data_IF_533740671045
#
_entry.id   IF_533740671045
#
_cell.length_a   1.000
_cell.length_b   1.000
_cell.length_c   1.000
_cell.angle_alpha   90.00
_cell.angle_beta   90.00
_cell.angle_gamma   90.00
#
_symmetry.space_group_name_H-M   'P 1'
#
loop_
_entity.id
_entity.type
_entity.pdbx_description
1 polymer ?
#
# COMPACT_ATOMS: atom_id res chain seq x y z
N UNK A 1 52.14 -32.35 7.30
CA UNK A 1 51.18 -31.00 7.57
C UNK A 1 49.36 -31.11 7.41
N UNK A 2 49.38 -32.04 6.35
CA UNK A 2 47.81 -32.21 5.58
C UNK A 2 46.76 -33.37 7.04
N UNK A 3 47.40 -33.91 7.65
CA UNK A 3 47.07 -34.82 8.74
C UNK A 3 46.58 -34.51 10.24
N UNK A 4 47.40 -33.39 10.25
CA UNK A 4 47.51 -32.84 11.67
C UNK A 4 46.08 -31.47 11.79
N UNK A 5 46.22 -30.61 10.42
CA UNK A 5 45.36 -29.99 10.06
C UNK A 5 43.71 -30.68 10.27
N UNK A 6 43.55 -32.09 9.32
CA UNK A 6 42.57 -32.95 9.06
C UNK A 6 41.87 -33.29 10.94
N UNK A 7 42.53 -33.69 11.49
CA UNK A 7 42.74 -34.07 12.88
C UNK A 7 42.15 -33.12 14.00
N UNK A 8 42.45 -31.56 13.46
CA UNK A 8 42.24 -30.65 14.24
C UNK A 8 40.78 -30.35 13.84
N UNK A 9 40.24 -30.69 12.48
CA UNK A 9 38.66 -29.73 11.63
C UNK A 9 37.89 -30.91 12.27
N UNK A 10 38.19 -31.78 11.81
CA UNK A 10 37.19 -33.27 11.72
C UNK A 10 36.15 -32.73 13.35
N UNK A 11 36.61 -32.78 14.71
CA UNK A 11 35.47 -32.61 16.01
C UNK A 11 34.81 -31.27 15.47
N UNK A 12 35.32 -30.16 15.16
CA UNK A 12 35.05 -29.49 14.74
C UNK A 12 33.72 -29.42 13.96
N UNK A 13 34.02 -30.23 13.10
CA UNK A 13 33.48 -30.26 11.24
C UNK A 13 32.09 -30.96 11.89
N UNK A 14 32.26 -32.26 12.95
CA UNK A 14 30.75 -32.75 13.81
C UNK A 14 29.86 -32.03 14.34
N UNK A 15 30.51 -31.32 15.01
CA UNK A 15 29.59 -30.19 15.89
C UNK A 15 28.42 -29.42 15.03
N UNK A 16 29.32 -28.98 14.01
CA UNK A 16 28.57 -27.89 13.27
C UNK A 16 27.17 -28.66 12.58
N UNK A 17 27.75 -30.12 12.19
CA UNK A 17 26.34 -31.02 11.85
C UNK A 17 25.50 -31.53 12.61
N UNK A 18 25.69 -31.73 13.88
CA UNK A 18 24.98 -31.79 15.13
C UNK A 18 24.25 -30.45 15.05
N UNK A 19 24.89 -29.23 15.10
CA UNK A 19 23.97 -28.20 15.65
C UNK A 19 23.14 -27.77 14.68
N UNK A 20 23.66 -27.79 13.12
CA UNK A 20 22.67 -27.83 11.98
C UNK A 20 21.13 -28.97 12.35
N UNK A 21 21.75 -30.12 11.87
CA UNK A 21 20.81 -30.95 12.15
C UNK A 21 19.55 -30.49 13.88
N UNK A 22 19.86 -30.10 14.98
CA UNK A 22 19.33 -29.29 16.07
C UNK A 22 18.25 -28.85 15.69
N UNK A 23 18.78 -28.06 14.67
CA UNK A 23 18.41 -26.50 14.27
C UNK A 23 17.08 -26.78 12.88
N UNK A 24 17.68 -27.67 12.45
CA UNK A 24 16.27 -27.96 11.57
C UNK A 24 15.20 -28.96 12.00
N UNK A 25 15.35 -29.94 12.88
CA UNK A 25 14.55 -30.60 13.59
C UNK A 25 14.17 -29.50 14.85
N UNK A 26 14.34 -28.23 15.36
CA UNK A 26 13.63 -27.76 15.55
C UNK A 26 12.60 -26.68 14.84
N UNK A 27 13.07 -26.37 13.57
CA UNK A 27 12.76 -25.54 12.70
C UNK A 27 11.47 -26.46 12.12
N UNK A 28 11.29 -27.65 11.70
CA UNK A 28 10.47 -28.91 11.55
C UNK A 28 8.86 -28.90 12.73
N UNK A 29 10.05 -28.99 13.78
CA UNK A 29 9.21 -29.05 15.02
C UNK A 29 8.22 -27.90 15.25
N UNK A 30 9.10 -26.57 15.13
CA UNK A 30 8.06 -25.39 15.16
C UNK A 30 7.07 -25.43 14.19
N UNK A 31 7.36 -25.64 12.95
CA UNK A 31 6.27 -25.36 11.84
C UNK A 31 5.26 -26.51 12.12
N UNK A 32 5.80 -27.94 12.33
CA UNK A 32 4.37 -28.47 12.63
C UNK A 32 3.39 -28.14 13.87
N UNK A 33 3.94 -27.46 14.75
CA UNK A 33 2.73 -27.08 15.87
C UNK A 33 2.33 -25.95 15.46
N UNK A 34 3.08 -24.83 14.91
CA UNK A 34 2.23 -23.63 13.88
C UNK A 34 1.17 -24.18 13.21
N UNK A 35 1.37 -25.22 11.72
CA UNK A 35 0.64 -26.24 11.27
C UNK A 35 -0.55 -26.42 12.19
N UNK A 36 -0.43 -27.43 13.02
CA UNK A 36 -1.88 -27.70 14.10
C UNK A 36 -2.32 -26.46 14.27
N UNK A 37 -1.92 -25.48 14.97
CA UNK A 37 -2.64 -24.39 15.76
C UNK A 37 -3.30 -23.84 14.63
N UNK A 38 -2.60 -23.74 13.37
CA UNK A 38 -3.58 -23.16 12.16
C UNK A 38 -4.98 -24.15 12.03
N UNK A 39 -4.32 -25.15 12.03
CA UNK A 39 -5.76 -26.11 11.66
C UNK A 39 -6.76 -26.18 12.80
N UNK A 40 -6.46 -26.05 13.94
CA UNK A 40 -7.57 -25.68 15.19
C UNK A 40 -7.92 -24.42 15.21
N UNK A 41 -7.21 -23.33 15.07
CA UNK A 41 -7.74 -21.90 15.08
C UNK A 41 -9.34 -21.33 15.12
N UNK A 42 -9.37 -21.91 13.98
CA UNK A 42 -10.71 -21.47 13.57
C UNK A 42 -11.76 -22.49 13.61
N UNK A 43 -11.54 -23.67 13.27
CA UNK A 43 -12.10 -24.41 14.34
C UNK A 43 -12.88 -24.48 15.77
N UNK A 44 -12.12 -24.28 16.82
CA UNK A 44 -12.41 -23.50 17.78
C UNK A 44 -13.15 -22.92 18.26
N UNK A 45 -13.79 -21.68 17.10
CA UNK A 45 -13.77 -20.54 17.43
C UNK A 45 -15.10 -21.06 15.76
N UNK A 46 -15.79 -22.57 16.23
CA UNK A 46 -17.23 -22.49 14.78
C UNK A 46 -16.66 -21.78 13.61
N UNK A 47 -15.56 -21.28 13.28
CA UNK A 47 -15.56 -20.65 12.02
C UNK A 47 -15.04 -21.54 11.01
N UNK A 48 -16.11 -21.75 9.45
CA UNK A 48 -15.26 -22.29 8.56
C UNK A 48 -14.49 -21.89 7.79
N UNK A 49 -13.83 -22.55 7.02
CA UNK A 49 -12.71 -22.03 5.96
C UNK A 49 -11.59 -23.10 5.23
N UNK A 50 -11.34 -22.78 4.30
CA UNK A 50 -10.61 -23.56 3.48
C UNK A 50 -9.32 -23.98 4.38
N UNK A 51 -8.78 -25.29 3.80
CA UNK A 51 -7.72 -26.10 5.17
C UNK A 51 -6.40 -25.38 4.52
N UNK A 52 -5.65 -24.72 5.45
CA UNK A 52 -4.60 -24.07 5.05
C UNK A 52 -3.91 -25.26 4.55
N UNK A 53 -2.30 -24.68 3.86
CA UNK A 53 -1.28 -25.37 3.34
C UNK A 53 0.20 -25.32 4.16
N UNK A 54 0.70 -26.20 4.36
CA UNK A 54 1.85 -26.00 5.62
C UNK A 54 2.90 -24.57 5.35
N UNK A 55 3.01 -23.55 6.29
CA UNK A 55 3.85 -22.91 5.91
C UNK A 55 3.11 -21.29 5.32
N UNK A 56 2.25 -22.02 4.12
CA UNK A 56 1.92 -21.17 3.20
C UNK A 56 0.44 -20.35 3.37
N UNK A 57 -0.32 -21.18 4.27
CA UNK A 57 -1.81 -21.24 4.37
C UNK A 57 -2.46 -21.29 3.30
N UNK A 58 -3.22 -20.01 2.90
CA UNK A 58 -4.30 -20.57 1.97
C UNK A 58 -3.83 -19.06 0.64
N UNK A 59 -2.58 -18.61 0.80
CA UNK A 59 -2.07 -17.71 -0.18
C UNK A 59 -1.90 -18.18 -1.15
N UNK A 60 -1.68 -19.28 -1.54
CA UNK A 60 -1.08 -20.23 -2.66
C UNK A 60 -2.37 -20.35 -4.00
N UNK A 61 -3.71 -20.66 -3.47
CA UNK A 61 -4.51 -20.47 -4.34
C UNK A 61 -4.89 -18.90 -5.15
N UNK A 62 -4.57 -17.75 -4.26
CA UNK A 62 -4.49 -16.58 -5.31
C UNK A 62 -3.40 -16.46 -6.26
N UNK A 63 -2.57 -17.36 -5.88
CA UNK A 63 -0.95 -17.47 -7.04
C UNK A 63 -1.23 -18.04 -8.05
N UNK A 64 -2.23 -18.96 -8.09
CA UNK A 64 -2.39 -19.93 -8.84
C UNK A 64 -3.57 -19.55 -9.91
N UNK A 65 -4.63 -18.56 -9.29
CA UNK A 65 -5.62 -18.08 -9.77
C UNK A 65 -5.88 -16.89 -9.22
N UNK A 66 -6.38 -15.68 -9.73
CA UNK A 66 -7.04 -14.60 -9.34
C UNK A 66 -7.30 -14.58 -8.40
N UNK A 67 -7.21 -13.85 -7.64
CA UNK A 67 -7.51 -13.77 -5.90
C UNK A 67 -9.51 -13.76 -5.83
N UNK A 68 -10.21 -12.63 -6.54
CA UNK A 68 -11.21 -12.57 -6.57
C UNK A 68 -12.01 -13.67 -6.59
N UNK A 69 -11.58 -14.85 -7.71
CA UNK A 69 -12.30 -15.53 -8.18
C UNK A 69 -12.27 -17.10 -6.79
N UNK A 70 -10.99 -16.79 -6.33
CA UNK A 70 -10.81 -17.94 -4.93
C UNK A 70 -11.95 -17.20 -4.30
N UNK A 71 -11.63 -15.71 -4.18
CA UNK A 71 -12.53 -15.35 -2.98
C UNK A 71 -13.81 -15.85 -3.06
N UNK A 72 -14.39 -15.70 -4.38
CA UNK A 72 -16.14 -15.95 -4.41
C UNK A 72 -16.42 -17.96 -4.14
N UNK A 73 -15.20 -18.36 -4.80
CA UNK A 73 -15.62 -19.97 -4.47
C UNK A 73 -15.89 -20.22 -3.04
N UNK A 74 -15.18 -19.69 -2.08
CA UNK A 74 -14.58 -19.96 -0.78
C UNK A 74 -15.59 -19.68 -0.35
N UNK A 75 -16.23 -18.12 -0.47
CA UNK A 75 -17.49 -17.37 -0.32
C UNK A 75 -18.83 -18.37 -0.16
N UNK A 76 -18.85 -18.95 -1.77
CA UNK A 76 -20.24 -19.99 -2.13
C UNK A 76 -20.16 -21.46 -1.17
N UNK A 77 -18.85 -21.60 -1.27
CA UNK A 77 -18.66 -23.29 -0.43
C UNK A 77 -18.62 -23.12 1.41
N UNK A 78 -18.37 -21.77 1.82
CA UNK A 78 -18.56 -21.48 3.61
C UNK A 78 -19.05 -20.54 3.99
N UNK A 79 -19.74 -19.62 2.58
CA UNK A 79 -20.58 -19.16 3.13
C UNK A 79 -20.18 -17.54 3.32
N UNK A 80 -20.85 -16.09 4.45
CA UNK A 80 -20.53 -15.07 4.05
C UNK A 80 -19.49 -14.34 5.28
N UNK A 81 -19.08 -15.69 6.06
CA UNK A 81 -18.20 -15.72 7.10
C UNK A 81 -17.07 -17.10 7.06
N UNK A 82 -15.82 -16.91 6.91
CA UNK A 82 -15.05 -17.70 6.71
C UNK A 82 -13.74 -17.16 7.10
N UNK A 83 -12.88 -18.31 7.50
CA UNK A 83 -11.53 -18.28 8.30
C UNK A 83 -10.60 -18.51 7.52
N UNK A 84 -9.36 -17.62 6.91
CA UNK A 84 -8.45 -18.38 6.05
C UNK A 84 -7.28 -17.93 6.68
N UNK A 85 -5.93 -18.37 6.40
CA UNK A 85 -4.12 -18.54 7.03
C UNK A 85 -3.57 -17.57 5.68
N UNK A 86 -3.15 -16.27 5.89
CA UNK A 86 -2.16 -16.20 5.20
C UNK A 86 -0.83 -16.07 5.87
N UNK A 87 -0.07 -16.65 5.14
CA UNK A 87 1.77 -16.96 5.91
C UNK A 87 1.68 -16.81 6.95
N UNK A 88 0.40 -17.92 7.75
CA UNK A 88 0.38 -18.44 8.89
C UNK A 88 0.01 -17.22 9.72
N UNK A 89 -0.54 -16.46 9.54
CA UNK A 89 -1.59 -15.61 10.38
C UNK A 89 -3.27 -15.48 9.73
N UNK A 90 -3.81 -15.63 10.82
CA UNK A 90 -5.64 -16.09 10.74
C UNK A 90 -6.18 -14.65 10.09
N UNK A 91 -7.43 -14.75 9.23
CA UNK A 91 -7.49 -13.48 8.53
C UNK A 91 -8.70 -14.15 8.31
N UNK A 92 -9.87 -13.26 9.18
CA UNK A 92 -11.08 -13.67 9.07
C UNK A 92 -12.09 -12.50 7.90
N UNK A 93 -12.40 -13.28 6.71
CA UNK A 93 -13.17 -12.62 5.84
C UNK A 93 -14.76 -12.57 5.74
N UNK A 94 -15.05 -11.25 5.71
CA UNK A 94 -16.71 -10.85 6.29
C UNK A 94 -17.33 -10.57 5.02
N UNK A 95 -18.58 -11.16 4.74
CA UNK A 95 -19.67 -10.54 4.11
C UNK A 95 -20.48 -10.41 4.23
N UNK A 96 -20.80 -10.97 5.28
CA UNK A 96 -22.02 -10.06 6.28
C UNK A 96 -22.17 -8.57 6.16
N UNK A 97 -23.30 -7.96 5.65
CA UNK A 97 -23.15 -6.50 5.36
C UNK A 97 -23.44 -6.05 6.99
N UNK A 98 -24.15 -6.58 8.11
CA UNK A 98 -24.56 -5.93 9.12
C UNK A 98 -22.78 -6.28 10.13
N UNK A 99 -22.01 -7.12 9.71
CA UNK A 99 -20.67 -7.24 10.19
C UNK A 99 -19.88 -6.38 9.60
N UNK A 100 -19.76 -6.17 8.66
CA UNK A 100 -19.15 -5.09 7.92
C UNK A 100 -19.36 -3.76 8.13
N UNK A 101 -20.67 -3.10 8.54
CA UNK A 101 -20.82 -2.05 9.52
C UNK A 101 -20.61 -1.96 10.69
N UNK A 102 -20.36 -2.93 11.39
CA UNK A 102 -19.87 -3.17 12.66
C UNK A 102 -18.65 -2.86 12.47
N UNK A 103 -17.78 -3.68 11.78
CA UNK A 103 -16.66 -3.47 11.63
C UNK A 103 -15.82 -2.10 10.92
N UNK A 104 -16.31 -1.40 10.28
CA UNK A 104 -16.09 0.02 9.21
C UNK A 104 -16.62 0.78 9.39
N UNK A 105 -17.41 1.13 10.86
CA UNK A 105 -18.05 2.24 11.08
C UNK A 105 -18.27 1.79 12.66
N UNK A 106 -19.34 1.50 13.43
CA UNK A 106 -19.12 0.98 14.76
C UNK A 106 -18.20 0.91 15.73
N UNK A 107 -17.21 -0.24 15.34
CA UNK A 107 -16.15 -0.38 16.03
C UNK A 107 -14.70 -0.10 15.38
N UNK A 108 -14.72 0.91 14.22
CA UNK A 108 -13.74 1.27 13.96
C UNK A 108 -12.53 1.50 14.47
N UNK A 109 -12.82 2.17 15.40
CA UNK A 109 -11.55 2.30 16.83
C UNK A 109 -10.57 1.15 16.98
N UNK A 110 -10.99 0.26 16.56
CA UNK A 110 -10.21 -1.11 16.90
C UNK A 110 -10.01 -1.59 15.48
N UNK A 111 -10.14 -1.02 14.57
CA UNK A 111 -9.82 -1.67 13.21
C UNK A 111 -9.21 -0.47 12.00
N UNK A 112 -8.75 0.08 12.66
CA UNK A 112 -8.34 1.61 12.09
C UNK A 112 -7.66 1.38 10.98
N UNK A 113 -6.46 0.67 11.43
CA UNK A 113 -4.82 0.17 10.66
C UNK A 113 -5.45 -1.01 9.32
N UNK A 114 -4.69 -0.39 8.79
CA UNK A 114 -4.72 -1.41 7.14
C UNK A 114 -3.61 -2.40 7.26
N UNK A 115 -3.93 -3.27 6.62
CA UNK A 115 -2.75 -4.38 6.95
C UNK A 115 -1.54 -3.50 5.81
N UNK A 116 -0.15 -3.75 6.35
CA UNK A 116 0.97 -3.96 5.69
C UNK A 116 1.20 -4.46 4.94
N UNK A 117 1.69 -3.42 3.39
CA UNK A 117 1.88 -3.99 2.31
C UNK A 117 2.78 -4.34 2.18
N UNK A 118 3.66 -5.50 1.64
CA UNK A 118 5.06 -5.64 1.32
C UNK A 118 5.95 -4.33 0.63
N UNK A 119 6.16 -3.18 1.19
CA UNK A 119 7.43 -2.45 0.52
C UNK A 119 8.05 -1.88 1.35
N UNK A 120 9.33 -1.68 0.80
CA UNK A 120 10.64 -1.76 1.72
C UNK A 120 10.97 -0.09 1.79
N UNK A 121 10.63 0.68 1.11
CA UNK A 121 10.85 2.42 0.76
C UNK A 121 10.52 2.80 2.29
N UNK A 122 11.34 3.62 2.87
CA UNK A 122 10.97 4.25 4.14
C UNK A 122 10.09 5.72 4.15
N UNK A 123 9.24 5.48 2.65
CA UNK A 123 8.48 6.65 2.66
C UNK A 123 6.76 5.96 2.16
N UNK A 124 6.88 4.70 2.37
CA UNK A 124 5.86 4.16 2.20
C UNK A 124 4.71 4.04 3.68
N UNK A 125 5.83 3.85 4.61
CA UNK A 125 5.01 3.87 6.37
C UNK A 125 4.47 5.54 5.73
N UNK A 126 4.56 6.50 5.39
CA UNK A 126 3.98 7.56 5.71
C UNK A 126 2.66 7.93 4.46
N UNK A 127 2.99 7.09 4.05
CA UNK A 127 1.45 7.35 2.70
C UNK A 127 0.11 6.89 3.12
N UNK A 128 -0.77 7.69 3.76
CA UNK A 128 -1.79 7.72 4.17
C UNK A 128 -2.72 6.71 4.43
N UNK A 129 -2.52 5.30 3.01
CA UNK A 129 -2.87 3.94 2.79
C UNK A 129 -2.31 3.26 4.05
N UNK A 130 -1.00 3.77 4.44
CA UNK A 130 -0.41 2.65 4.88
C UNK A 130 0.14 3.57 6.27
N UNK A 131 -0.14 4.33 6.93
CA UNK A 131 0.21 5.09 7.95
C UNK A 131 -0.51 4.70 9.13
N UNK A 132 -0.24 4.59 10.17
CA UNK A 132 -1.07 3.66 11.56
C UNK A 132 -1.72 4.90 12.48
N UNK A 133 -2.37 4.62 13.24
CA UNK A 133 -3.10 5.25 14.50
C UNK A 133 -3.46 7.15 14.51
N UNK A 134 -3.00 7.28 14.72
CA UNK A 134 -3.21 9.23 15.39
C UNK A 134 -2.40 9.55 14.18
N UNK A 135 -1.45 8.94 13.45
CA UNK A 135 -0.32 9.72 11.95
C UNK A 135 -1.18 9.54 10.89
N UNK A 136 -2.24 8.44 10.73
CA UNK A 136 -3.10 7.99 9.79
C UNK A 136 -4.31 8.80 10.25
N UNK A 137 -4.63 9.76 11.21
CA UNK A 137 -6.05 10.04 11.53
C UNK A 137 -5.70 11.37 11.31
N UNK A 138 -4.13 12.35 11.24
CA UNK A 138 -3.81 13.79 11.05
C UNK A 138 -3.68 13.50 9.95
N UNK A 139 -2.71 12.86 9.07
CA UNK A 139 -2.38 13.04 8.02
C UNK A 139 -4.06 12.83 7.06
N UNK A 140 -4.58 11.96 7.13
CA UNK A 140 -6.21 12.28 6.01
C UNK A 140 -7.05 13.73 6.65
N UNK A 141 -7.10 13.83 7.80
CA UNK A 141 -7.39 15.59 8.27
C UNK A 141 -6.69 16.32 7.28
N UNK A 142 -5.96 16.05 7.13
CA UNK A 142 -5.17 17.28 6.47
C UNK A 142 -4.97 17.11 4.70
N UNK A 143 -4.86 15.79 4.71
CA UNK A 143 -4.80 15.58 2.61
C UNK A 143 -6.45 15.83 2.12
N UNK A 144 -7.47 15.10 2.84
CA UNK A 144 -8.84 14.72 2.55
C UNK A 144 -9.28 16.21 1.74
N UNK A 145 -9.12 17.69 2.37
CA UNK A 145 -9.64 18.50 1.81
C UNK A 145 -8.99 19.31 0.27
N UNK A 146 -8.26 18.34 -0.31
CA UNK A 146 -7.72 18.56 -1.17
C UNK A 146 -8.80 17.50 -2.81
N UNK A 147 -9.04 16.84 -2.22
CA UNK A 147 -10.42 16.17 -2.82
C UNK A 147 -11.80 16.44 -2.80
N UNK A 148 -12.22 18.21 -2.33
CA UNK A 148 -13.54 18.80 -2.10
C UNK A 148 -13.81 18.58 -3.44
N UNK A 149 -15.09 18.87 -4.16
CA UNK A 149 -15.29 19.27 -5.27
C UNK A 149 -15.13 20.62 -5.57
N UNK A 150 -14.76 21.58 -4.99
CA UNK A 150 -13.91 22.90 -5.40
C UNK A 150 -12.42 22.65 -5.67
N UNK A 151 -11.69 21.66 -4.73
CA UNK A 151 -10.32 22.16 -5.54
C UNK A 151 -10.74 20.97 -6.81
N UNK A 152 -11.19 19.86 -7.02
CA UNK A 152 -11.68 18.80 -8.24
C UNK A 152 -11.40 19.84 -9.49
N UNK A 153 -12.53 20.77 -8.88
CA UNK A 153 -12.87 21.69 -10.07
C UNK A 153 -11.74 22.48 -10.69
N UNK A 154 -10.91 22.90 -9.80
CA UNK A 154 -9.27 23.35 -10.36
C UNK A 154 -8.83 22.72 -11.10
N UNK A 155 -8.74 21.80 -11.00
CA UNK A 155 -7.53 20.12 -12.07
C UNK A 155 -8.68 20.05 -12.86
N UNK A 156 -10.09 19.96 -13.03
CA UNK A 156 -11.33 19.65 -14.20
C UNK A 156 -10.10 19.87 -15.37
N UNK A 157 -9.36 21.41 -15.93
CA UNK A 157 -8.74 22.21 -17.21
C UNK A 157 -7.98 20.76 -17.46
N UNK A 158 -7.45 20.17 -16.33
CA UNK A 158 -5.58 19.64 -16.88
C UNK A 158 -6.41 17.93 -17.22
N UNK A 159 -7.36 17.57 -16.86
CA UNK A 159 -8.26 16.57 -16.86
C UNK A 159 -8.52 16.41 -18.75
N UNK A 160 -9.34 17.51 -18.97
CA UNK A 160 -9.68 17.68 -19.97
C UNK A 160 -8.66 17.70 -21.59
N UNK A 161 -7.47 18.49 -20.99
CA UNK A 161 -6.56 18.59 -21.74
C UNK A 161 -5.75 16.88 -22.22
N UNK A 162 -5.96 16.26 -21.02
CA UNK A 162 -5.09 14.88 -21.11
C UNK A 162 -6.56 14.10 -21.88
N UNK A 163 -7.30 14.33 -21.38
CA UNK A 163 -8.50 13.90 -22.63
C UNK A 163 -8.70 14.04 -24.04
N UNK A 164 -7.97 15.26 -24.33
CA UNK A 164 -7.97 16.03 -26.03
C UNK A 164 -6.72 15.08 -26.38
N UNK A 165 -5.81 15.25 -26.03
CA UNK A 165 -4.17 14.39 -25.93
C UNK A 165 -4.40 12.71 -26.59
N UNK A 166 -4.95 12.23 -25.47
CA UNK A 166 -5.41 10.95 -25.67
C UNK A 166 -6.54 10.58 -26.93
N UNK A 167 -7.74 11.63 -27.19
CA UNK A 167 -8.22 10.97 -28.77
C UNK A 167 -7.55 11.69 -29.57
N UNK A 168 -6.87 12.32 -29.44
CA UNK A 168 -6.08 13.37 -31.16
C UNK A 168 -5.23 11.57 -31.45
N UNK A 169 -4.38 11.35 -30.12
CA UNK A 169 -3.62 10.17 -30.19
C UNK A 169 -4.28 8.88 -30.70
N UNK A 170 -5.63 8.78 -30.40
CA UNK A 170 -6.47 7.42 -31.16
C UNK A 170 -7.32 7.54 -32.18
N UNK A 171 -7.59 8.72 -32.58
CA UNK A 171 -7.87 9.65 -34.40
C UNK A 171 -6.32 8.80 -35.08
N UNK A 172 -5.18 9.33 -35.18
CA UNK A 172 -4.32 8.92 -35.51
C UNK A 172 -3.88 7.71 -35.52
N UNK A 173 -4.52 6.79 -35.00
CA UNK A 173 -4.23 5.35 -34.69
C UNK A 173 -5.27 5.15 -35.88
N UNK A 174 -6.52 5.24 -35.75
CA UNK A 174 -7.70 5.10 -36.82
C UNK A 174 -7.30 5.56 -37.69
N UNK A 175 -6.36 6.64 -37.96
CA UNK A 175 -6.07 6.77 -39.39
C UNK A 175 -5.14 5.78 -40.45
N UNK A 176 -4.26 5.52 -39.19
CA UNK A 176 -3.16 4.24 -39.66
C UNK A 176 -4.17 2.99 -40.27
N UNK A 177 -5.20 2.55 -40.07
CA UNK A 177 -5.82 1.94 -40.01
C UNK A 177 -5.84 0.81 -39.24
N UNK A 178 -5.46 0.77 -37.71
CA UNK A 178 -5.72 0.25 -36.45
C UNK A 178 -7.03 0.49 -36.43
N UNK A 179 -7.79 -0.98 -36.16
CA UNK A 179 -9.68 -0.86 -36.07
C UNK A 179 -9.18 -2.14 -34.60
N UNK A 180 -8.03 -2.36 -33.81
CA UNK A 180 -8.17 -3.21 -32.49
C UNK A 180 -7.51 -2.13 -31.87
N UNK A 181 -7.71 -2.14 -30.77
CA UNK A 181 -7.21 -1.43 -29.29
C UNK A 181 -6.39 -2.41 -28.10
N UNK A 182 -6.05 -2.20 -27.49
CA UNK A 182 -5.57 -3.24 -26.05
C UNK A 182 -6.31 -1.86 -24.86
N UNK A 183 -7.12 -2.12 -24.75
CA UNK A 183 -8.24 -1.40 -23.45
C UNK A 183 -6.68 -1.31 -21.87
N UNK A 184 -6.35 -2.03 -21.71
CA UNK A 184 -5.42 -1.83 -20.30
C UNK A 184 -4.41 -1.03 -20.71
N UNK A 185 -3.69 -1.04 -21.78
CA UNK A 185 -2.11 0.09 -22.05
C UNK A 185 -2.87 1.20 -22.49
N UNK A 186 -3.85 1.06 -23.25
CA UNK A 186 -4.82 2.36 -23.84
C UNK A 186 -5.29 3.17 -22.27
N UNK A 187 -6.08 2.75 -21.90
CA UNK A 187 -6.86 3.37 -19.98
C UNK A 187 -5.31 3.64 -19.40
N UNK A 188 -4.73 2.96 -19.27
CA UNK A 188 -3.77 2.71 -18.45
C UNK A 188 -2.68 3.94 -18.80
N UNK A 189 -2.18 4.40 -20.08
CA UNK A 189 -1.56 5.71 -20.78
C UNK A 189 -2.39 6.95 -20.11
N UNK A 190 -3.62 6.75 -20.49
CA UNK A 190 -4.71 8.01 -20.55
C UNK A 190 -4.95 8.51 -19.12
N UNK A 191 -4.72 7.20 -17.97
CA UNK A 191 -4.70 7.40 -16.39
C UNK A 191 -3.35 7.91 -15.29
N UNK A 192 -2.72 7.18 -16.73
CA UNK A 192 -1.19 7.60 -15.79
C UNK A 192 -0.58 9.28 -16.14
N UNK A 193 -1.25 9.61 -17.59
CA UNK A 193 -0.79 10.79 -18.15
C UNK A 193 -2.00 11.86 -16.80
N UNK A 194 -3.46 11.27 -16.69
CA UNK A 194 -4.38 12.42 -15.69
C UNK A 194 -3.20 12.84 -14.11
N UNK A 195 -2.95 11.35 -13.91
CA UNK A 195 -2.17 11.80 -12.50
C UNK A 195 -0.84 11.90 -12.72
N UNK A 196 -0.09 12.16 -13.81
CA UNK A 196 1.15 13.17 -13.79
C UNK A 196 0.59 14.88 -14.05
N UNK A 197 -0.45 14.93 -14.93
CA UNK A 197 -0.47 16.20 -15.00
C UNK A 197 -1.35 16.78 -13.58
N UNK A 198 -2.34 16.16 -12.71
CA UNK A 198 -3.20 16.60 -11.68
C UNK A 198 -2.44 16.63 -10.90
N UNK A 199 -1.49 15.77 -10.07
CA UNK A 199 -1.09 15.37 -9.38
C UNK A 199 0.22 16.37 -9.20
N UNK A 200 1.21 16.45 -10.64
CA UNK A 200 2.58 17.02 -10.99
C UNK A 200 2.62 18.20 -11.54
N UNK A 201 1.52 19.01 -12.36
CA UNK A 201 1.75 19.70 -13.32
C UNK A 201 2.41 19.35 -14.28
N UNK A 202 3.11 18.04 -14.76
CA UNK A 202 3.72 17.23 -15.64
C UNK A 202 2.72 17.10 -16.86
N UNK A 203 3.57 17.13 -17.63
CA UNK A 203 3.31 16.49 -18.97
C UNK A 203 4.08 15.30 -19.51
N UNK A 204 3.23 13.81 -19.85
CA UNK A 204 4.15 13.04 -20.27
C UNK A 204 3.68 12.37 -21.31
N UNK A 205 2.71 12.52 -21.78
CA UNK A 205 2.20 11.91 -22.80
C UNK A 205 2.52 10.51 -22.88
N UNK A 206 2.33 9.70 -22.37
CA UNK A 206 2.22 7.73 -21.85
C UNK A 206 1.93 7.44 -23.28
N UNK A 207 1.09 7.87 -23.65
CA UNK A 207 0.46 7.23 -25.12
C UNK A 207 1.59 7.22 -26.02
N UNK A 208 2.08 8.31 -26.38
CA UNK A 208 2.86 8.37 -27.64
C UNK A 208 4.31 7.73 -27.06
N UNK A 209 4.54 8.28 -25.91
CA UNK A 209 5.82 7.42 -25.21
C UNK A 209 5.44 6.71 -23.98
N UNK A 210 5.36 5.01 -24.43
CA UNK A 210 4.69 3.98 -23.25
C UNK A 210 6.40 3.79 -22.51
N UNK A 211 7.39 4.02 -23.05
CA UNK A 211 8.86 3.47 -22.28
C UNK A 211 9.41 4.97 -21.39
N UNK A 212 8.61 5.86 -21.21
CA UNK A 212 8.97 7.55 -20.07
C UNK A 212 9.57 6.87 -18.86
N UNK A 213 10.41 7.73 -18.16
CA UNK A 213 10.76 7.20 -17.09
C UNK A 213 9.74 7.03 -16.24
N UNK A 214 8.60 8.01 -16.30
CA UNK A 214 7.50 7.99 -15.28
C UNK A 214 6.91 6.63 -14.84
N UNK A 215 6.01 6.44 -16.40
CA UNK A 215 5.35 5.03 -16.59
C UNK A 215 6.35 3.94 -16.08
N UNK A 216 7.53 3.40 -16.89
CA UNK A 216 8.68 2.55 -16.16
C UNK A 216 9.03 2.26 -14.71
N UNK A 217 8.93 3.52 -14.24
CA UNK A 217 9.41 3.62 -13.10
C UNK A 217 8.08 3.18 -12.10
N UNK A 218 6.55 3.59 -12.70
CA UNK A 218 5.55 3.35 -11.95
C UNK A 218 4.86 2.00 -12.18
N UNK A 219 4.78 1.14 -13.44
CA UNK A 219 5.07 -0.10 -13.38
C UNK A 219 5.77 -0.95 -12.69
N UNK A 220 6.99 -1.08 -12.01
CA UNK A 220 8.04 -1.21 -11.38
C UNK A 220 7.75 -1.34 -10.03
N UNK A 221 7.01 -0.13 -9.71
CA UNK A 221 6.46 0.10 -7.90
C UNK A 221 4.90 -0.87 -7.75
N UNK A 222 4.23 -1.15 -8.90
CA UNK A 222 2.89 -1.52 -8.70
C UNK A 222 3.14 -3.01 -8.88
N UNK A 223 4.28 -3.62 -9.50
CA UNK A 223 4.66 -4.97 -10.23
C UNK A 223 5.69 -5.80 -9.09
N UNK A 224 5.07 -5.55 -7.73
CA UNK A 224 6.18 -6.34 -6.53
C UNK A 224 5.50 -7.71 -6.87
N UNK A 225 6.98 -8.97 -6.80
CA UNK A 225 7.41 -10.32 -7.28
C UNK A 225 6.72 -10.79 -6.02
N UNK A 226 5.50 -11.48 -5.93
CA UNK A 226 5.16 -12.40 -4.95
C UNK A 226 5.84 -13.01 -4.10
N UNK A 227 7.20 -13.28 -4.67
CA UNK A 227 8.34 -13.93 -3.19
C UNK A 227 9.07 -12.94 -2.33
N UNK A 228 9.07 -11.75 -3.11
CA UNK A 228 9.61 -10.99 -2.14
C UNK A 228 8.44 -10.40 -0.63
N UNK A 229 7.40 -10.55 -1.07
CA UNK A 229 6.46 -10.25 -0.22
C UNK A 229 6.46 -11.66 0.46
N UNK A 230 6.61 -12.66 0.27
CA UNK A 230 6.61 -14.51 0.46
C UNK A 230 7.53 -14.22 1.62
N UNK A 231 8.96 -13.99 1.25
CA UNK A 231 10.04 -13.97 2.04
C UNK A 231 10.09 -12.72 3.53
N UNK A 232 9.39 -11.81 3.36
CA UNK A 232 9.18 -11.05 4.45
C UNK A 232 8.52 -11.29 5.22
N UNK A 233 7.29 -12.76 4.91
CA UNK A 233 6.82 -13.15 5.80
C UNK A 233 6.61 -14.04 6.50
N UNK A 234 7.71 -15.34 5.90
CA UNK A 234 8.22 -15.89 6.70
C UNK A 234 9.59 -16.16 7.82
N UNK A 235 10.02 -15.15 7.07
CA UNK A 235 11.45 -14.63 8.04
C UNK A 235 10.73 -13.98 9.58
N UNK A 236 11.23 -14.00 10.48
CA UNK A 236 11.68 -13.03 12.04
C UNK A 236 12.03 -11.87 11.38
N UNK A 237 11.43 -11.24 12.36
CA UNK A 237 11.27 -9.72 12.10
C UNK A 237 12.98 -9.07 12.15
N UNK A 238 13.46 -9.98 12.59
CA UNK A 238 15.16 -9.24 12.88
C UNK A 238 15.60 -9.86 11.62
N UNK A 239 15.50 -10.86 11.15
CA UNK A 239 15.99 -11.61 9.98
C UNK A 239 15.54 -10.64 8.93
N UNK A 240 14.55 -10.07 8.62
CA UNK A 240 13.85 -9.41 7.62
C UNK A 240 14.56 -7.99 7.29
N UNK A 241 14.64 -7.10 8.93
CA UNK A 241 15.33 -6.21 8.84
C UNK A 241 16.81 -6.25 8.44
N UNK A 242 17.37 -7.23 8.78
CA UNK A 242 18.46 -7.57 8.27
C UNK A 242 19.12 -7.41 6.55
N UNK A 243 18.01 -8.44 6.51
CA UNK A 243 17.91 -8.66 4.82
C UNK A 243 17.37 -7.71 4.22
N UNK A 244 16.50 -6.86 4.47
CA UNK A 244 15.71 -5.55 4.07
C UNK A 244 16.95 -4.70 4.13
N UNK A 245 18.11 -4.32 4.62
CA UNK A 245 19.36 -3.36 4.80
C UNK A 245 19.94 -3.63 3.68
N UNK A 246 20.17 -5.45 3.38
CA UNK A 246 20.85 -5.45 2.64
C UNK A 246 20.12 -5.62 0.57
N UNK A 247 19.13 -6.13 0.83
CA UNK A 247 18.68 -6.09 -0.38
C UNK A 247 18.16 -4.62 -0.81
N UNK A 248 18.03 -3.66 -0.13
CA UNK A 248 17.58 -2.32 -0.21
C UNK A 248 19.11 -1.25 -0.96
N UNK A 249 20.12 -1.92 -0.96
CA UNK A 249 21.53 -1.03 -1.02
C UNK A 249 21.17 -0.82 -2.51
N UNK A 250 19.94 -1.35 -3.56
CA UNK A 250 19.90 -0.48 -4.92
C UNK A 250 18.74 0.14 -4.98
N UNK A 251 19.15 1.35 -5.59
CA UNK A 251 17.84 2.24 -6.22
C UNK A 251 16.36 1.92 -5.85
N UNK A 252 15.64 2.16 -5.12
CA UNK A 252 14.35 1.54 -5.00
C UNK A 252 13.72 2.69 -6.65
N UNK A 253 12.62 1.81 -7.20
CA UNK A 253 11.78 2.65 -8.02
C UNK A 253 11.32 4.01 -7.34
N UNK A 254 10.99 3.98 -5.89
CA UNK A 254 10.40 4.67 -5.31
C UNK A 254 11.30 6.13 -4.64
N UNK A 255 12.72 5.92 -5.32
CA UNK A 255 13.82 6.63 -5.22
C UNK A 255 13.25 8.08 -5.77
N UNK A 256 12.70 7.35 -7.34
CA UNK A 256 12.85 8.24 -8.74
C UNK A 256 11.65 8.87 -8.61
N UNK A 257 10.41 9.10 -8.22
CA UNK A 257 8.94 9.40 -7.53
C UNK A 257 9.64 10.18 -6.06
N UNK A 258 10.36 9.89 -5.50
CA UNK A 258 10.90 10.97 -4.31
C UNK A 258 11.77 11.88 -4.61
N UNK A 259 12.58 11.48 -5.59
CA UNK A 259 14.00 12.79 -6.19
C UNK A 259 13.01 13.94 -7.17
N UNK A 260 12.11 13.03 -7.83
CA UNK A 260 10.89 13.92 -9.27
C UNK A 260 10.37 14.82 -8.10
N UNK A 261 9.14 14.65 -7.31
CA UNK A 261 8.48 15.41 -6.48
C UNK A 261 9.52 16.18 -5.86
N UNK A 262 10.32 16.12 -4.82
CA UNK A 262 11.27 16.81 -4.44
C UNK A 262 11.80 18.14 -5.46
N UNK A 263 12.20 17.55 -6.71
CA UNK A 263 12.51 18.41 -7.67
C UNK A 263 11.85 19.58 -8.07
N UNK A 264 10.53 19.21 -8.21
CA UNK A 264 9.05 20.51 -8.54
C UNK A 264 8.97 21.01 -7.42
N UNK A 265 8.65 20.40 -6.05
CA UNK A 265 8.54 21.59 -4.83
C UNK A 265 9.62 22.29 -4.65
N UNK A 266 11.24 21.65 -4.76
CA UNK A 266 12.32 22.78 -4.60
C UNK A 266 12.09 24.09 -6.02
N UNK A 267 11.71 23.50 -7.26
CA UNK A 267 11.34 24.62 -8.54
C UNK A 267 10.21 25.43 -8.02
N UNK A 268 9.16 25.10 -7.58
CA UNK A 268 8.40 25.69 -7.44
C UNK A 268 8.51 26.69 -5.97
N UNK A 269 9.26 26.29 -5.49
CA UNK A 269 9.53 27.17 -4.05
C UNK A 269 10.88 28.04 -4.43
N UNK A 270 11.79 28.03 -5.07
CA UNK A 270 12.35 29.14 -5.78
C UNK A 270 12.17 30.13 -6.52
N UNK A 271 11.24 29.65 -7.65
CA UNK A 271 10.93 30.78 -8.52
C UNK A 271 9.04 31.24 -8.43
N UNK A 272 8.67 31.11 -7.12
CA UNK A 272 7.09 31.00 -6.47
C UNK A 272 5.81 30.90 -7.59
N UNK A 273 6.13 29.62 -8.50
CA UNK A 273 5.30 29.49 -9.45
C UNK A 273 3.88 28.94 -8.22
N UNK A 274 2.86 29.33 -8.71
CA UNK A 274 2.03 28.29 -8.13
C UNK A 274 1.20 27.67 -9.49
N UNK A 275 0.35 26.64 -8.94
CA UNK A 275 -0.30 25.31 -10.09
C UNK A 275 -1.60 25.22 -9.50
N UNK A 276 -2.51 24.87 -9.93
CA UNK A 276 -3.98 24.22 -9.56
C UNK A 276 -3.94 22.77 -9.63
N UNK A 277 -2.78 22.24 -9.01
CA UNK A 277 -2.79 20.99 -8.66
C UNK A 277 -2.05 20.31 -7.29
N UNK A 278 -2.39 19.14 -7.24
CA UNK A 278 -2.48 18.21 -5.89
C UNK A 278 -1.52 18.44 -4.87
N UNK A 279 -0.06 18.70 -5.14
CA UNK A 279 1.26 18.62 -5.01
C UNK A 279 1.32 20.51 -4.25
N UNK A 280 0.60 21.39 -5.40
CA UNK A 280 0.69 22.95 -4.77
C UNK A 280 -0.65 22.84 -3.56
N UNK A 281 -1.46 21.88 -3.36
CA UNK A 281 -2.45 22.18 -2.35
C UNK A 281 -1.69 21.40 -0.95
N UNK A 282 -0.98 20.54 -1.30
CA UNK A 282 -0.53 19.75 -0.19
C UNK A 282 0.81 20.99 0.63
N UNK A 283 1.52 21.52 -0.32
CA UNK A 283 2.18 22.89 0.24
C UNK A 283 1.90 23.77 0.33
N UNK A 284 0.45 24.21 -0.06
CA UNK A 284 -0.43 25.30 0.75
C UNK A 284 -0.82 24.81 2.42
N UNK A 285 -1.01 23.86 2.46
CA UNK A 285 -1.26 23.05 3.75
C UNK A 285 -0.36 23.08 5.01
N UNK A 286 0.93 22.60 3.96
CA UNK A 286 2.42 22.66 4.95
C UNK A 286 2.47 24.25 5.60
N UNK A 287 2.08 25.43 4.17
CA UNK A 287 2.21 26.65 5.18
C UNK A 287 1.03 27.48 5.68
N UNK A 288 -0.42 27.30 5.72
CA UNK A 288 -1.09 27.96 6.02
C UNK A 288 -1.55 27.56 7.68
N UNK A 289 -1.29 28.30 8.51
CA UNK A 289 -1.68 28.17 9.91
C UNK A 289 -3.03 28.05 10.59
N UNK A 290 -3.60 28.31 9.40
CA UNK A 290 -4.98 29.25 9.73
C UNK A 290 -6.49 28.29 9.42
N UNK A 291 -6.43 27.57 8.14
CA UNK A 291 -7.75 27.18 7.79
C UNK A 291 -8.36 26.06 7.28
N UNK A 292 -7.68 25.07 8.58
CA UNK A 292 -8.03 23.77 8.27
C UNK A 292 -9.20 23.62 9.58
N UNK A 293 -9.90 25.23 9.30
CA UNK A 293 -11.16 25.48 10.43
C UNK A 293 -12.52 24.42 9.23
N UNK A 294 -12.43 25.06 7.91
CA UNK A 294 -13.44 24.36 6.94
C UNK A 294 -12.82 22.97 6.44
N UNK A 295 -11.92 22.14 7.01
CA UNK A 295 -11.56 21.15 6.65
C UNK A 295 -12.70 19.95 7.83
N UNK A 296 -12.94 20.72 9.15
CA UNK A 296 -13.66 20.11 10.12
C UNK A 296 -15.42 19.84 9.68
N UNK A 297 -15.89 21.22 8.65
CA UNK A 297 -17.18 20.85 8.86
C UNK A 297 -17.87 20.00 7.46
N UNK A 298 -16.46 19.85 6.77
CA UNK A 298 -16.78 18.26 5.55
C UNK A 298 -16.03 17.04 5.93
N UNK A 299 -15.50 17.00 7.06
CA UNK A 299 -15.24 15.71 8.12
C UNK A 299 -16.23 15.09 8.99
N UNK A 300 -17.10 16.23 9.25
CA UNK A 300 -18.47 16.04 10.47
C UNK A 300 -19.78 14.89 9.48
N UNK A 301 -19.93 15.33 8.31
CA UNK A 301 -20.52 14.17 7.38
C UNK A 301 -20.05 13.09 6.82
N UNK A 302 -19.28 12.62 7.85
CA UNK A 302 -18.60 11.19 7.83
C UNK A 302 -18.74 10.38 9.41
N UNK A 303 -19.41 11.32 10.38
CA UNK A 303 -19.62 10.78 11.55
C UNK A 303 -21.44 10.87 11.76
N UNK A 304 -22.06 10.24 10.67
CA UNK A 304 -23.35 10.25 10.73
C UNK A 304 -23.48 9.52 11.79
N UNK A 305 -23.05 8.83 12.76
CA UNK A 305 -23.70 7.73 13.76
C UNK A 305 -22.48 7.82 15.27
N UNK A 306 -21.85 8.60 15.48
CA UNK A 306 -21.49 8.60 16.93
C UNK A 306 -22.12 9.48 18.06
N UNK A 307 -22.39 9.09 19.05
CA UNK A 307 -22.65 9.75 20.00
C UNK A 307 -22.17 11.24 20.50
N UNK A 308 -23.38 12.11 21.05
CA UNK A 308 -22.80 13.82 21.06
C UNK A 308 -21.78 13.97 22.23
N UNK A 309 -21.59 13.04 23.19
CA UNK A 309 -20.36 12.69 23.93
C UNK A 309 -19.13 12.64 23.26
N UNK A 310 -19.16 11.20 22.14
CA UNK A 310 -18.44 11.07 21.75
C UNK A 310 -17.46 12.10 20.97
N UNK A 311 -18.50 12.95 19.91
CA UNK A 311 -18.14 14.09 19.12
C UNK A 311 -17.37 14.73 19.80
N UNK A 312 -17.71 15.23 21.08
CA UNK A 312 -16.86 16.60 21.70
C UNK A 312 -15.53 16.26 21.83
N UNK A 313 -15.23 14.63 22.31
CA UNK A 313 -14.24 14.36 23.01
C UNK A 313 -12.74 14.37 21.28
N UNK A 314 -13.81 13.52 20.64
CA UNK A 314 -12.80 13.72 18.98
C UNK A 314 -13.01 15.11 18.67
N UNK A 315 -13.84 16.19 18.27
CA UNK A 315 -13.54 17.24 18.30
C UNK A 315 -12.57 18.10 18.57
N UNK A 316 -12.32 17.84 19.82
CA UNK A 316 -11.30 18.67 21.20
C UNK A 316 -9.84 17.66 20.42
N UNK A 317 -9.84 16.59 20.45
CA UNK A 317 -8.43 15.80 20.25
C UNK A 317 -8.57 16.01 18.39
N UNK A 318 -8.84 16.30 17.42
CA UNK A 318 -9.47 16.78 16.07
C UNK A 318 -8.38 18.01 16.21
N UNK A 319 -9.05 18.77 16.77
CA UNK A 319 -8.31 20.39 16.76
C UNK A 319 -7.01 20.91 17.36
N UNK A 320 -6.73 19.75 18.29
CA UNK A 320 -5.19 19.77 18.79
C UNK A 320 -4.39 19.04 17.99
N UNK A 321 -5.14 17.78 17.10
CA UNK A 321 -4.07 17.35 15.92
C UNK A 321 -3.64 18.28 14.43
N UNK A 322 -5.17 19.00 14.30
CA UNK A 322 -4.71 20.17 13.40
C UNK A 322 -3.36 20.93 13.48
N UNK A 323 -3.04 21.29 14.72
CA UNK A 323 -1.97 22.04 15.08
C UNK A 323 -0.08 21.71 14.46
N UNK A 324 -0.67 20.22 13.92
CA UNK A 324 0.37 19.62 13.16
C UNK A 324 0.60 19.48 12.11
N UNK A 325 1.77 20.32 11.35
CA UNK A 325 1.82 20.25 9.78
C UNK A 325 2.24 19.15 9.33
N UNK A 326 1.72 18.82 8.15
CA UNK A 326 2.30 18.10 7.35
C UNK A 326 4.42 18.05 6.75
N UNK A 327 5.10 17.14 7.22
CA UNK A 327 6.19 17.11 7.59
C UNK A 327 6.70 16.81 6.05
N UNK A 328 7.68 17.95 4.86
CA UNK A 328 8.49 17.25 3.44
C UNK A 328 8.00 16.27 3.28
N UNK A 329 8.85 14.59 4.47
CA UNK A 329 8.73 13.89 3.78
C UNK A 329 7.16 13.10 3.75
N UNK A 330 6.03 13.53 4.48
CA UNK A 330 4.63 12.96 4.28
C UNK A 330 3.74 14.00 2.82
N UNK A 331 4.16 14.88 2.69
CA UNK A 331 3.90 15.31 1.07
C UNK A 331 4.93 14.87 0.51
N UNK A 332 5.65 13.95 0.17
CA UNK A 332 6.42 13.37 -0.50
C UNK A 332 5.89 12.01 -0.83
N UNK A 333 5.34 11.50 0.60
CA UNK A 333 4.53 10.27 0.80
C UNK A 333 3.31 10.00 0.15
N UNK A 334 2.31 11.27 0.11
CA UNK A 334 1.02 11.52 -0.52
C UNK A 334 1.12 11.61 -2.08
N UNK A 335 2.43 11.73 -2.68
CA UNK A 335 2.54 11.88 -4.32
C UNK A 335 2.98 10.24 -4.45
N UNK A 336 2.49 9.26 -3.69
CA UNK A 336 2.76 8.10 -4.41
C UNK A 336 1.43 7.18 -3.89
#
# INVERSE_FOLDING_TARGET
MTSLLWSVLAPISQVYEWCLIGLIVAVLAYYHFSWKNALSYWKDRQISGPKPIPIFGNVLSPVLKARPFVEMEWYKKYGKLFGVFNMGKPCLTVADPELIKQILVKDFRSFRNRRAVAGNHKIFSKIMLLARDDDWKRVRAIASPTFTSGKMKKMYGLINHCCEDFLNNLDKDVSKGMNEVELKQLMGAYTMDVIASCAFATKTNTYADPNNPFTTNADKLFNIPFWKGMLSSLLPSFIVSIFRRIVNAGNSDADFFTDFTRSIIKKRRDNKEKHNDFLQLLIDVERSEGDIREASDANEAHHVNEGKDEITADAEAFSNVLEKKLTEDEILAQCF
#
